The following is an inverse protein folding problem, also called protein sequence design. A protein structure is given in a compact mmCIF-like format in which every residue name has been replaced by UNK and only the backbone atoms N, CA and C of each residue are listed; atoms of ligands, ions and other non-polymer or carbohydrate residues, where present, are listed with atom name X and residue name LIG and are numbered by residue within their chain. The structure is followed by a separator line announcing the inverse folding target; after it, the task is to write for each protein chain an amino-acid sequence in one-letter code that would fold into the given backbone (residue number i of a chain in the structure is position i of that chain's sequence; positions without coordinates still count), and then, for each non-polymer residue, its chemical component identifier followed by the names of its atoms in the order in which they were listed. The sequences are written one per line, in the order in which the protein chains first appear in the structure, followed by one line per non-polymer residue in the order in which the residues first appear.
data_IF_312824433125
#
_entry.id   IF_312824433125
#
_cell.length_a   1.000
_cell.length_b   1.000
_cell.length_c   1.000
_cell.angle_alpha   90.00
_cell.angle_beta   90.00
_cell.angle_gamma   90.00
#
_symmetry.space_group_name_H-M   'P 1'
#
loop_
_entity.id
_entity.type
_entity.pdbx_description
1 polymer ?
#
# COMPACT_ATOMS: atom_id res chain seq x y z
N UNK A 1 17.70 -8.13 4.92
CA UNK A 1 17.10 -7.98 3.78
C UNK A 1 15.50 -9.43 4.04
N UNK A 2 14.70 -8.96 4.12
CA UNK A 2 13.81 -9.47 4.02
C UNK A 2 12.89 -10.36 3.30
N UNK A 3 13.61 -11.04 2.20
CA UNK A 3 12.61 -11.34 1.32
C UNK A 3 11.49 -12.14 1.89
N UNK A 4 10.76 -12.33 0.53
CA UNK A 4 9.31 -13.09 1.34
C UNK A 4 10.13 -14.77 1.16
N UNK A 5 10.14 -15.35 2.33
CA UNK A 5 10.16 -16.68 2.59
C UNK A 5 9.77 -18.22 1.82
N UNK A 6 10.32 -18.96 0.90
CA UNK A 6 9.60 -20.01 0.55
C UNK A 6 8.32 -20.39 1.01
N UNK A 7 7.37 -20.69 0.42
CA UNK A 7 6.05 -20.77 0.71
C UNK A 7 4.77 -19.98 0.65
N UNK A 8 5.50 -18.29 1.31
CA UNK A 8 4.91 -17.32 1.16
C UNK A 8 3.86 -16.92 0.33
N UNK A 9 2.62 -17.19 0.88
CA UNK A 9 1.30 -16.00 -0.64
C UNK A 9 1.30 -14.43 -0.38
N UNK A 10 1.51 -13.93 -1.43
CA UNK A 10 1.73 -12.95 -1.55
C UNK A 10 1.22 -12.52 -3.14
N UNK A 11 0.23 -11.13 -2.49
CA UNK A 11 -0.24 -10.14 -3.63
C UNK A 11 1.07 -9.39 -5.15
N UNK A 12 0.99 -9.60 -6.08
CA UNK A 12 1.63 -8.72 -6.52
C UNK A 12 0.97 -7.57 -7.63
N UNK A 13 0.98 -6.69 -7.06
CA UNK A 13 0.25 -5.67 -7.98
C UNK A 13 1.21 -5.60 -9.61
N UNK A 14 0.77 -5.39 -10.41
CA UNK A 14 0.93 -5.11 -11.93
C UNK A 14 -0.04 -3.95 -12.56
N UNK A 15 1.04 -3.07 -12.59
CA UNK A 15 0.30 -1.77 -13.54
C UNK A 15 0.60 -1.89 -15.31
N UNK A 16 -0.59 -2.21 -16.06
CA UNK A 16 -0.43 -1.68 -17.41
C UNK A 16 -1.26 -1.00 -17.90
N UNK A 17 -0.89 0.17 -18.76
CA UNK A 17 -1.32 1.23 -18.83
C UNK A 17 -1.97 2.32 -17.73
N UNK A 18 -3.52 2.22 -17.91
CA UNK A 18 -4.26 2.79 -16.20
C UNK A 18 -4.72 1.97 -15.81
N UNK A 19 -4.76 0.67 -16.07
CA UNK A 19 -5.10 -0.68 -15.52
C UNK A 19 -4.10 -1.31 -14.77
N UNK A 20 -4.88 -1.55 -13.14
CA UNK A 20 -4.22 -2.19 -12.48
C UNK A 20 -4.95 -3.75 -11.73
N UNK A 21 -3.24 -5.00 -12.11
CA UNK A 21 -3.99 -5.98 -11.97
C UNK A 21 -3.45 -6.70 -10.58
N UNK A 22 -4.28 -7.66 -9.67
CA UNK A 22 -3.50 -7.83 -8.94
C UNK A 22 -3.85 -9.70 -8.92
N UNK A 23 -2.31 -10.13 -9.05
CA UNK A 23 -2.21 -11.22 -9.43
C UNK A 23 -1.96 -12.13 -7.66
N UNK A 24 -2.13 -13.40 -7.49
CA UNK A 24 -2.16 -14.32 -6.52
C UNK A 24 -1.11 -15.18 -6.51
N UNK A 25 0.29 -15.20 -5.77
CA UNK A 25 1.73 -15.60 -6.07
C UNK A 25 1.90 -16.11 -4.77
N UNK A 26 3.14 -17.41 -5.20
CA UNK A 26 3.93 -18.13 -3.95
C UNK A 26 5.34 -18.04 -4.22
N UNK A 27 5.93 -17.46 -3.24
CA UNK A 27 7.20 -17.65 -3.37
C UNK A 27 8.18 -19.23 -2.98
N UNK A 28 7.99 -19.73 -4.30
CA UNK A 28 8.84 -20.46 -4.63
C UNK A 28 9.90 -20.80 -4.01
N UNK A 29 11.19 -19.84 -4.70
CA UNK A 29 12.64 -19.34 -3.65
C UNK A 29 13.18 -17.99 -4.10
N UNK A 30 13.61 -17.57 -2.68
CA UNK A 30 14.32 -16.61 -2.38
C UNK A 30 15.81 -16.54 -1.93
N UNK A 31 16.87 -16.08 -3.11
CA UNK A 31 18.34 -16.21 -2.91
C UNK A 31 18.34 -14.62 -2.64
N UNK A 32 18.54 -13.96 -1.87
CA UNK A 32 19.85 -12.42 -1.59
C UNK A 32 18.44 -12.27 -2.12
N UNK A 33 18.45 -10.78 -3.48
CA UNK A 33 17.64 -9.83 -3.89
C UNK A 33 16.59 -10.39 -5.05
N UNK A 34 17.35 -12.14 -5.28
CA UNK A 34 16.00 -12.44 -6.39
C UNK A 34 14.89 -13.35 -5.50
N UNK A 35 13.63 -13.28 -5.63
CA UNK A 35 12.28 -13.65 -5.66
C UNK A 35 11.59 -14.54 -7.23
N UNK A 36 11.86 -15.70 -6.88
CA UNK A 36 10.87 -16.61 -7.64
C UNK A 36 9.46 -16.83 -7.29
N UNK A 37 8.55 -16.76 -8.07
CA UNK A 37 7.18 -16.62 -7.91
C UNK A 37 6.43 -17.66 -8.57
N UNK A 38 5.75 -18.22 -7.94
CA UNK A 38 4.64 -19.13 -9.23
C UNK A 38 3.09 -18.42 -8.44
N UNK A 39 2.61 -18.10 -10.35
CA UNK A 39 1.59 -17.39 -10.14
C UNK A 39 0.53 -18.29 -10.00
N UNK A 40 -1.25 -18.12 -9.56
CA UNK A 40 -2.75 -19.38 -9.78
C UNK A 40 -3.05 -18.66 -10.90
N UNK A 41 -2.93 -17.45 -10.72
CA UNK A 41 -2.98 -16.76 -12.23
C UNK A 41 -2.73 -16.49 -13.37
N UNK A 42 -3.85 -16.91 -14.45
CA UNK A 42 -2.89 -16.70 -15.67
C UNK A 42 -2.78 -15.03 -16.44
N UNK A 43 -1.16 -15.09 -16.45
CA UNK A 43 -0.31 -14.04 -17.32
C UNK A 43 -1.03 -13.56 -18.42
N UNK A 44 -1.45 -14.64 -19.27
CA UNK A 44 -2.06 -13.99 -20.61
C UNK A 44 -2.62 -12.97 -20.54
N UNK A 45 -2.24 -11.67 -21.32
CA UNK A 45 -2.63 -10.64 -21.47
C UNK A 45 -2.08 -9.22 -20.65
N UNK A 46 -1.31 -9.88 -20.07
CA UNK A 46 -0.55 -8.66 -19.19
C UNK A 46 0.54 -8.16 -19.96
N UNK A 47 1.25 -7.35 -20.47
CA UNK A 47 1.71 -6.75 -21.44
C UNK A 47 3.84 -6.52 -20.59
N UNK A 48 4.08 -7.57 -19.56
CA UNK A 48 4.60 -7.40 -18.80
C UNK A 48 6.05 -8.19 -19.03
N UNK A 49 7.09 -7.69 -19.29
CA UNK A 49 8.36 -7.64 -19.74
C UNK A 49 9.42 -7.26 -18.53
N UNK A 50 10.33 -7.73 -19.13
CA UNK A 50 11.97 -7.64 -17.77
C UNK A 50 12.15 -6.41 -17.92
N UNK A 51 12.45 -5.50 -17.04
CA UNK A 51 12.37 -4.22 -16.47
C UNK A 51 11.40 -3.74 -15.76
N UNK A 52 10.17 -4.06 -16.02
CA UNK A 52 8.95 -3.57 -15.49
C UNK A 52 9.12 -3.71 -13.82
N UNK A 53 8.64 -2.53 -13.32
CA UNK A 53 8.18 -2.09 -12.06
C UNK A 53 7.09 -2.97 -11.68
N UNK A 54 6.76 -4.63 -10.51
CA UNK A 54 5.72 -5.05 -9.76
C UNK A 54 5.67 -3.84 -8.05
N UNK A 55 4.95 -4.41 -7.86
CA UNK A 55 4.58 -4.23 -6.01
C UNK A 55 4.34 -5.77 -5.87
N UNK A 56 5.01 -6.33 -5.00
CA UNK A 56 4.86 -7.47 -3.76
C UNK A 56 4.40 -6.94 -2.51
N UNK A 57 3.11 -7.50 -2.29
CA UNK A 57 2.56 -7.48 -0.94
C UNK A 57 2.68 -8.62 -0.06
N UNK A 58 3.34 -9.41 0.88
CA UNK A 58 2.97 -10.30 1.67
C UNK A 58 3.01 -9.92 3.14
N UNK A 59 2.10 -11.24 4.16
CA UNK A 59 2.28 -11.04 5.55
C UNK A 59 3.58 -11.55 6.38
N UNK A 60 3.47 -11.05 7.13
CA UNK A 60 4.57 -11.95 8.15
C UNK A 60 3.50 -11.93 9.90
N UNK A 61 4.23 -12.51 10.76
CA UNK A 61 3.76 -12.32 12.06
C UNK A 61 3.98 -11.19 12.46
N UNK A 62 4.85 -10.17 12.22
CA UNK A 62 4.86 -8.52 12.20
C UNK A 62 3.99 -8.12 11.89
N UNK A 63 3.22 -8.29 10.72
CA UNK A 63 2.44 -7.40 9.72
C UNK A 63 2.67 -7.78 8.07
N UNK A 64 2.13 -6.63 7.41
CA UNK A 64 2.07 -6.97 6.17
C UNK A 64 3.11 -6.07 5.59
N UNK A 65 4.06 -6.74 4.72
CA UNK A 65 5.20 -6.28 3.86
C UNK A 65 5.17 -5.71 2.78
N UNK A 66 5.94 -4.75 1.75
CA UNK A 66 5.80 -4.31 0.67
C UNK A 66 7.11 -3.96 -0.04
N UNK A 67 7.10 -4.20 -1.26
CA UNK A 67 8.42 -3.67 -2.36
C UNK A 67 8.27 -3.79 -3.49
N UNK A 68 8.25 -2.63 -4.25
CA UNK A 68 8.67 -2.62 -5.55
C UNK A 68 10.01 -3.54 -5.65
N UNK A 69 9.61 -4.52 -7.04
CA UNK A 69 10.89 -5.49 -7.43
C UNK A 69 10.62 -5.31 -8.77
N UNK A 70 12.15 -5.39 -9.51
CA UNK A 70 12.06 -5.22 -10.96
C UNK A 70 11.50 -6.56 -11.80
N UNK A 71 10.92 -6.99 -12.62
CA UNK A 71 10.72 -8.10 -13.25
C UNK A 71 12.07 -8.43 -13.56
N UNK A 72 12.72 -9.65 -13.76
CA UNK A 72 13.97 -10.06 -14.31
C UNK A 72 13.84 -11.18 -15.72
N UNK A 73 12.69 -11.88 -15.30
CA UNK A 73 12.00 -12.42 -16.35
C UNK A 73 10.57 -12.91 -15.77
N UNK A 74 9.66 -13.42 -17.15
CA UNK A 74 8.19 -13.78 -17.15
C UNK A 74 8.03 -15.14 -17.89
N UNK A 75 7.57 -16.02 -17.11
CA UNK A 75 7.16 -17.38 -18.25
C UNK A 75 5.96 -17.74 -17.77
N UNK A 76 5.00 -18.13 -19.00
CA UNK A 76 3.70 -18.44 -18.93
C UNK A 76 3.26 -20.09 -19.31
N UNK A 77 4.57 -20.37 -19.15
CA UNK A 77 4.28 -22.34 -18.82
C UNK A 77 2.71 -22.79 -18.14
N UNK A 78 3.07 -23.92 -18.18
CA UNK A 78 1.22 -24.66 -17.79
C UNK A 78 1.41 -24.09 -15.77
N UNK A 79 2.38 -23.82 -15.27
CA UNK A 79 2.25 -23.07 -14.43
C UNK A 79 3.10 -21.54 -14.21
N UNK A 80 2.48 -20.56 -14.69
CA UNK A 80 3.28 -19.31 -14.76
C UNK A 80 4.10 -18.50 -13.68
N UNK A 81 5.03 -18.46 -14.03
CA UNK A 81 5.72 -18.01 -13.01
C UNK A 81 6.76 -16.51 -13.13
N UNK A 82 6.96 -16.02 -12.40
CA UNK A 82 8.09 -14.47 -12.00
C UNK A 82 9.45 -14.76 -11.33
N UNK A 83 10.37 -14.09 -12.21
CA UNK A 83 11.45 -13.57 -11.32
C UNK A 83 11.75 -12.33 -11.24
N UNK A 84 11.61 -11.68 -10.15
CA UNK A 84 12.13 -10.17 -9.48
C UNK A 84 12.97 -10.21 -8.96
N UNK A 85 13.49 -8.84 -9.06
CA UNK A 85 14.84 -8.72 -8.15
C UNK A 85 14.00 -7.49 -6.76
N UNK A 86 14.17 -7.62 -5.90
CA UNK A 86 14.47 -6.76 -4.50
C UNK A 86 15.16 -5.08 -4.94
N UNK A 87 15.12 -4.24 -4.53
CA UNK A 87 15.92 -3.04 -4.18
C UNK A 87 17.28 -3.16 -3.31
N UNK A 88 18.29 -2.91 -4.10
CA UNK A 88 19.45 -3.02 -3.28
C UNK A 88 18.97 -2.25 -1.47
N UNK A 89 17.79 -1.63 -1.44
CA UNK A 89 17.65 -1.22 -0.31
C UNK A 89 17.09 -1.87 0.80
N UNK A 90 16.90 -3.27 0.27
CA UNK A 90 16.00 -4.14 0.58
C UNK A 90 13.79 -4.22 0.27
N UNK A 91 13.56 -4.77 0.94
CA UNK A 91 11.99 -4.84 0.79
C UNK A 91 11.56 -3.77 1.99
N UNK A 92 10.78 -3.18 1.69
CA UNK A 92 10.33 -1.96 2.88
C UNK A 92 9.71 -3.36 3.34
N UNK A 93 10.54 -3.75 4.83
CA UNK A 93 9.53 -4.53 5.66
C UNK A 93 8.63 -3.88 6.51
N UNK A 94 7.20 -3.69 6.43
CA UNK A 94 6.73 -3.08 7.87
C UNK A 94 7.63 -4.12 9.25
N UNK A 95 8.18 -3.63 9.45
CA UNK A 95 8.01 -2.45 11.11
C UNK A 95 7.23 -1.46 10.00
N UNK A 96 5.95 -1.25 10.43
CA UNK A 96 5.46 -0.45 10.48
C UNK A 96 5.72 1.00 10.42
N UNK A 97 6.00 1.35 8.79
CA UNK A 97 6.42 2.53 8.69
C UNK A 97 5.73 3.33 8.50
N UNK A 98 5.03 4.10 10.04
CA UNK A 98 4.37 4.59 10.58
C UNK A 98 4.84 5.95 10.94
N UNK A 99 4.76 7.08 10.15
CA UNK A 99 5.13 8.34 10.66
C UNK A 99 4.46 9.00 11.85
N UNK A 100 4.81 8.86 12.64
CA UNK A 100 4.34 10.19 13.70
C UNK A 100 4.55 11.22 13.75
N UNK A 101 3.25 12.16 13.34
CA UNK A 101 3.75 13.64 12.86
C UNK A 101 2.15 14.00 13.19
N UNK A 102 2.41 15.13 12.38
CA UNK A 102 1.14 16.24 12.55
C UNK A 102 0.48 16.63 11.13
N UNK A 103 0.04 16.48 10.64
CA UNK A 103 -0.69 16.56 9.24
C UNK A 103 -2.08 16.56 9.44
N UNK A 104 -2.47 17.97 9.50
CA UNK A 104 -3.73 18.69 9.75
C UNK A 104 -4.37 18.06 8.60
N UNK A 105 -5.96 17.65 8.63
CA UNK A 105 -6.73 16.85 8.01
C UNK A 105 -8.11 17.98 7.89
N UNK A 106 -8.64 17.11 6.67
CA UNK A 106 -10.09 16.85 6.73
C UNK A 106 -10.94 15.89 6.46
N UNK A 107 -11.90 15.28 6.63
CA UNK A 107 -12.49 14.33 6.92
C UNK A 107 -14.30 14.42 5.95
N UNK A 108 -14.19 13.82 5.13
CA UNK A 108 -15.52 14.18 4.48
C UNK A 108 -16.47 13.03 4.12
N UNK A 109 -17.98 12.82 4.07
CA UNK A 109 -18.55 11.56 4.04
C UNK A 109 -19.14 12.69 2.97
N UNK A 110 -19.61 11.85 1.82
CA UNK A 110 -20.39 12.21 0.29
C UNK A 110 -19.82 13.52 0.21
N UNK A 111 -18.95 13.97 -0.03
CA UNK A 111 -18.59 15.43 -0.30
C UNK A 111 -18.81 16.28 0.76
N UNK A 112 -19.69 15.91 2.14
CA UNK A 112 -19.71 16.92 2.86
C UNK A 112 -18.15 16.98 3.71
N UNK A 113 -17.67 18.16 4.50
CA UNK A 113 -17.23 17.82 5.61
C UNK A 113 -18.01 17.48 6.73
N UNK A 114 -17.61 16.64 7.24
CA UNK A 114 -17.64 16.07 8.53
C UNK A 114 -16.94 16.23 9.56
N UNK A 115 -15.90 16.16 10.00
CA UNK A 115 -14.74 16.32 10.60
C UNK A 115 -13.34 16.54 10.50
N UNK A 116 -12.87 18.06 11.24
CA UNK A 116 -12.02 18.71 11.30
C UNK A 116 -10.46 17.68 12.21
N UNK A 117 -9.50 17.24 12.44
CA UNK A 117 -8.60 17.12 12.84
C UNK A 117 -6.87 16.28 11.88
N UNK A 118 -6.04 15.93 12.99
CA UNK A 118 -5.06 15.97 12.75
C UNK A 118 -4.28 14.15 12.47
N UNK A 119 -3.99 14.17 11.33
CA UNK A 119 -3.68 12.67 11.31
C UNK A 119 -2.14 12.63 12.37
N UNK A 120 -2.38 11.69 13.36
CA UNK A 120 -1.29 11.43 14.40
C UNK A 120 0.33 10.67 14.03
N UNK A 121 -0.69 9.53 13.09
CA UNK A 121 0.11 8.29 13.06
C UNK A 121 -0.47 7.53 11.29
N UNK A 122 0.46 7.89 10.55
CA UNK A 122 0.41 7.18 9.06
C UNK A 122 1.38 6.47 8.70
N UNK A 123 0.15 5.09 8.02
CA UNK A 123 0.88 4.66 7.07
C UNK A 123 -0.22 4.20 5.72
N UNK A 124 1.24 3.25 4.85
CA UNK A 124 0.35 2.67 3.64
C UNK A 124 -0.67 1.71 3.79
N UNK A 125 -1.64 1.39 4.94
CA UNK A 125 -2.61 0.53 5.29
C UNK A 125 -3.42 1.46 6.34
N UNK A 126 -3.03 2.41 6.80
CA UNK A 126 -4.47 3.26 7.38
C UNK A 126 -3.73 4.42 8.76
N UNK A 127 -4.74 4.95 8.87
CA UNK A 127 -4.25 6.44 9.89
C UNK A 127 -4.98 6.54 10.63
N UNK A 128 -4.07 6.59 12.05
CA UNK A 128 -5.05 7.32 13.35
C UNK A 128 -4.76 8.96 13.39
N UNK A 129 -6.01 9.19 13.66
CA UNK A 129 -6.51 10.60 13.84
C UNK A 129 -6.98 11.10 15.11
N UNK A 130 -6.33 12.31 15.53
CA UNK A 130 -7.35 13.09 16.44
C UNK A 130 -8.31 14.23 15.67
N UNK A 131 -9.52 14.04 16.33
CA UNK A 131 -10.40 14.65 15.65
C UNK A 131 -11.95 15.35 16.51
N UNK A 132 -12.42 16.23 15.61
CA UNK A 132 -13.79 16.36 16.72
C UNK A 132 -14.82 15.73 16.44
N UNK A 133 -14.50 14.53 15.23
CA UNK A 133 -15.66 13.15 15.16
C UNK A 133 -16.81 13.97 14.63
N UNK A 134 -17.43 14.95 14.30
CA UNK A 134 -18.42 15.21 13.89
C UNK A 134 -19.66 14.51 13.64
N UNK A 135 -19.84 14.21 12.70
CA UNK A 135 -21.15 13.03 12.66
C UNK A 135 -20.14 11.57 11.66
N UNK A 136 -18.80 11.55 12.61
CA UNK A 136 -18.61 10.25 11.90
C UNK A 136 -18.73 9.29 12.87
N UNK A 137 -19.48 7.98 11.93
CA UNK A 137 -19.90 6.85 12.99
C UNK A 137 -18.19 5.66 12.44
N UNK A 138 -18.32 4.33 13.47
CA UNK A 138 -17.94 3.40 13.05
C UNK A 138 -18.32 2.71 11.64
N UNK A 139 -17.58 2.23 11.23
CA UNK A 139 -17.59 1.54 9.76
C UNK A 139 -17.88 2.22 8.85
N UNK A 140 -17.75 3.68 9.16
CA UNK A 140 -18.60 4.31 7.71
C UNK A 140 -17.14 4.92 7.04
N UNK A 141 -17.40 4.73 5.84
CA UNK A 141 -16.53 5.12 4.74
C UNK A 141 -16.41 6.97 4.54
N UNK A 142 -15.10 7.44 4.51
CA UNK A 142 -14.70 8.87 4.34
C UNK A 142 -13.55 9.04 3.21
N UNK A 143 -13.42 9.97 2.85
CA UNK A 143 -12.30 10.82 2.33
C UNK A 143 -12.00 11.67 3.04
N UNK A 144 -10.46 11.17 3.47
CA UNK A 144 -9.17 11.83 4.33
C UNK A 144 -8.48 13.40 3.73
N UNK A 145 -9.00 14.27 3.48
CA UNK A 145 -7.85 15.39 2.72
C UNK A 145 -6.58 15.85 3.62
N UNK A 146 -5.55 15.64 3.04
CA UNK A 146 -4.22 16.21 3.43
C UNK A 146 -4.01 17.46 2.43
N UNK A 147 -3.44 18.52 2.72
CA UNK A 147 -2.25 18.99 1.82
C UNK A 147 -1.59 18.30 0.49
N UNK A 148 -0.95 17.04 1.12
CA UNK A 148 -0.63 16.12 0.42
C UNK A 148 -1.30 14.61 -0.11
N UNK A 149 -2.72 14.75 -0.28
CA UNK A 149 -3.17 13.45 -0.42
C UNK A 149 -4.56 13.31 0.03
N UNK A 150 -5.42 12.92 -1.11
CA UNK A 150 -6.45 12.83 -0.69
C UNK A 150 -7.33 10.98 -0.54
N UNK A 151 -7.29 10.56 0.53
CA UNK A 151 -7.88 9.02 0.77
C UNK A 151 -8.29 8.37 0.95
N UNK A 152 -9.26 7.56 0.28
CA UNK A 152 -10.39 6.75 1.06
C UNK A 152 -9.92 5.79 1.91
N UNK A 153 -11.13 6.00 3.13
CA UNK A 153 -10.94 4.86 4.06
C UNK A 153 -12.16 4.68 5.35
N UNK A 154 -12.31 3.53 5.65
CA UNK A 154 -13.38 2.74 6.25
C UNK A 154 -12.51 3.26 8.09
N UNK A 155 -13.81 3.71 8.47
CA UNK A 155 -13.09 4.00 10.14
C UNK A 155 -13.24 2.65 10.64
N UNK A 156 -12.34 2.04 11.54
CA UNK A 156 -12.72 0.57 11.78
C UNK A 156 -12.25 0.98 13.30
N UNK A 157 -11.79 2.02 13.97
CA UNK A 157 -12.02 2.01 15.60
C UNK A 157 -12.57 3.68 15.98
N UNK A 158 -13.29 4.12 17.00
CA UNK A 158 -13.82 5.16 17.19
C UNK A 158 -13.41 5.35 19.30
N UNK A 159 -12.56 6.44 19.58
CA UNK A 159 -13.07 6.16 20.80
C UNK A 159 -12.83 8.09 21.39
N UNK A 160 -14.39 8.21 21.76
CA UNK A 160 -14.20 9.30 22.71
C UNK A 160 -13.77 9.62 23.28
N UNK A 161 -13.22 11.02 23.91
CA UNK A 161 -12.61 11.07 24.80
C UNK A 161 -13.08 12.06 25.55
N UNK A 162 -13.74 12.45 27.04
CA UNK A 162 -14.51 12.90 27.68
C UNK A 162 -13.76 14.68 27.95
N UNK A 163 -12.52 14.73 27.73
CA UNK A 163 -11.59 15.98 28.00
C UNK A 163 -10.98 16.28 26.89
N UNK A 164 -10.92 16.03 25.84
CA UNK A 164 -9.83 15.82 24.41
C UNK A 164 -10.35 15.76 23.25
N UNK A 165 -9.65 15.77 22.05
CA UNK A 165 -10.10 15.11 20.93
C UNK A 165 -10.50 13.94 20.39
N UNK A 166 -11.42 13.36 19.83
CA UNK A 166 -11.30 12.15 19.36
C UNK A 166 -10.64 11.23 19.17
N UNK A 167 -10.06 10.35 19.06
CA UNK A 167 -9.24 9.09 18.34
C UNK A 167 -9.73 8.07 17.39
N UNK A 168 -9.56 8.06 16.33
CA UNK A 168 -10.30 8.01 14.98
C UNK A 168 -9.27 6.93 14.36
N UNK A 169 -9.82 6.14 14.03
CA UNK A 169 -8.55 5.12 13.27
C UNK A 169 -9.19 4.41 12.16
N UNK A 170 -8.62 5.03 10.67
CA UNK A 170 -9.27 4.28 9.57
C UNK A 170 -8.50 3.50 8.69
N UNK A 171 -8.96 2.46 8.17
CA UNK A 171 -7.98 1.70 7.17
C UNK A 171 -8.23 2.51 5.66
N UNK A 172 -6.98 2.56 5.04
CA UNK A 172 -7.66 2.82 3.66
C UNK A 172 -8.10 1.98 2.60
N UNK A 173 -8.72 2.83 1.64
CA UNK A 173 -9.27 1.63 1.08
C UNK A 173 -9.24 2.36 -0.27
N UNK A 174 -9.26 1.32 -1.76
CA UNK A 174 -9.07 1.78 -2.97
C UNK A 174 -7.95 3.03 -3.54
N UNK A 175 -6.64 2.47 -2.83
CA UNK A 175 -5.20 2.94 -2.98
C UNK A 175 -5.43 3.04 -4.49
N UNK A 176 -4.68 4.12 -4.65
CA UNK A 176 -4.08 4.55 -6.07
C UNK A 176 -2.83 4.40 -5.98
N UNK A 177 -2.25 4.53 -7.31
CA UNK A 177 -0.32 4.93 -6.87
C UNK A 177 -0.21 6.51 -6.76
N UNK A 178 -0.71 7.40 -7.29
CA UNK A 178 -0.67 8.56 -6.76
C UNK A 178 -0.76 8.60 -5.20
N UNK A 179 -1.82 8.38 -4.28
CA UNK A 179 -2.44 8.02 -3.03
C UNK A 179 -1.37 7.28 -2.34
N UNK A 180 -0.43 6.30 -2.88
CA UNK A 180 0.74 5.27 -2.37
C UNK A 180 1.68 6.32 -2.51
N UNK A 181 1.81 7.10 -3.77
CA UNK A 181 3.30 8.36 -3.62
C UNK A 181 3.04 9.65 -2.44
N UNK A 182 1.80 10.19 -2.67
CA UNK A 182 1.67 11.14 -1.49
C UNK A 182 1.82 10.28 0.02
N UNK A 183 1.39 9.29 0.23
CA UNK A 183 2.01 8.61 1.92
C UNK A 183 3.18 8.53 1.78
N UNK A 184 3.88 7.92 0.53
CA UNK A 184 5.25 7.86 1.28
C UNK A 184 5.76 9.27 1.40
N UNK A 185 5.69 10.35 0.64
CA UNK A 185 6.17 11.26 0.97
C UNK A 185 5.69 11.87 2.32
N UNK A 186 4.51 11.99 2.83
CA UNK A 186 3.99 11.70 4.21
C UNK A 186 5.20 10.68 5.51
N UNK A 187 5.69 9.68 4.77
CA UNK A 187 6.55 8.74 5.51
C UNK A 187 7.86 9.37 5.31
N UNK A 188 8.21 10.24 4.95
CA UNK A 188 9.32 10.64 4.82
C UNK A 188 10.44 9.91 3.69
N UNK A 189 9.70 8.97 3.09
CA UNK A 189 10.44 7.92 2.14
C UNK A 189 9.73 8.35 0.46
N UNK A 190 10.54 8.95 -0.25
CA UNK A 190 9.97 9.15 -1.65
C UNK A 190 10.02 8.15 -2.17
N UNK A 191 9.11 7.49 -2.28
CA UNK A 191 8.63 6.23 -3.29
C UNK A 191 9.62 6.95 -4.50
N UNK A 192 10.33 5.76 -5.54
CA UNK A 192 11.08 6.43 -6.22
C UNK A 192 9.81 6.92 -7.34
N UNK A 193 9.68 7.60 -7.87
CA UNK A 193 8.84 7.76 -9.13
C UNK A 193 9.03 7.15 -10.16
N UNK A 194 8.10 6.19 -10.91
CA UNK A 194 8.35 5.37 -12.17
C UNK A 194 9.29 6.50 -13.25
N UNK A 195 10.44 5.83 -13.62
CA UNK A 195 11.90 6.85 -14.28
C UNK A 195 10.44 7.06 -15.46
N UNK A 196 9.60 6.18 -15.99
CA UNK A 196 8.96 6.76 -17.34
C UNK A 196 7.76 7.01 -17.15
N UNK A 197 7.26 8.13 -17.58
CA UNK A 197 5.53 8.16 -17.40
C UNK A 197 5.31 6.91 -18.82
N UNK A 198 4.36 6.40 -18.58
CA UNK A 198 3.41 5.83 -19.47
C UNK A 198 3.05 6.55 -20.44
N UNK A 199 3.64 6.53 -21.92
CA UNK A 199 3.33 7.31 -22.91
C UNK A 199 2.06 6.73 -23.71
#
# INVERSE_FOLDING_TARGET
MLAPPPGTVLTVEVAWGADVRLLRCNTVASLDDVVRLSCDDSLAGTDLGPGDQVLLRWNTSDGTCAAWAVLRSISQATTPSLVVELPSTGPERRVRTRASGQWPCVCAVDSATTAKGTIVDIGIGGAKLLTDLGDVALGQRLAIRTEQATVSGRVVSLFVSSDGPAEMRVRFEDLGLEDLIAIGEMLGDPFPRPKHPVH
#
